data_IF_907584283060
#
_entry.id   IF_907584283060
#
_cell.length_a   1.000
_cell.length_b   1.000
_cell.length_c   1.000
_cell.angle_alpha   90.00
_cell.angle_beta   90.00
_cell.angle_gamma   90.00
#
_symmetry.space_group_name_H-M   'P 1'
#
loop_
_entity.id
_entity.type
_entity.pdbx_description
1 polymer ?
#
# COMPACT_ATOMS: atom_id res chain seq x y z
N UNK A 1 28.86 -12.86 11.33
CA UNK A 1 28.07 -12.07 11.06
C UNK A 1 27.05 -12.27 9.66
N UNK A 2 26.47 -11.94 9.97
CA UNK A 2 25.39 -11.83 8.52
C UNK A 2 25.18 -11.37 7.24
N UNK A 3 25.14 -11.06 6.63
CA UNK A 3 24.26 -10.00 5.45
C UNK A 3 23.82 -9.15 5.65
N UNK A 4 22.77 -10.16 6.62
CA UNK A 4 21.37 -8.75 7.22
C UNK A 4 21.95 -8.41 8.20
N UNK A 5 22.85 -8.52 9.15
CA UNK A 5 23.36 -7.94 9.97
C UNK A 5 24.29 -6.34 9.88
N UNK A 6 25.53 -7.17 8.65
CA UNK A 6 26.33 -5.66 7.57
C UNK A 6 25.25 -4.54 7.23
N UNK A 7 23.92 -5.00 6.68
CA UNK A 7 23.27 -4.23 6.20
C UNK A 7 22.29 -3.44 7.08
N UNK A 8 21.64 -4.16 8.27
CA UNK A 8 20.99 -3.45 9.04
C UNK A 8 22.55 -2.36 9.69
N UNK A 9 23.40 -2.82 10.01
CA UNK A 9 24.26 -2.19 11.01
C UNK A 9 25.06 -0.74 9.78
N UNK A 10 25.04 -1.12 8.82
CA UNK A 10 25.44 0.21 7.66
C UNK A 10 24.52 0.99 7.64
N UNK A 11 23.00 0.47 7.40
CA UNK A 11 21.10 1.22 7.03
C UNK A 11 20.65 1.62 7.80
N UNK A 12 20.76 0.84 8.80
CA UNK A 12 19.72 1.14 10.18
C UNK A 12 18.77 0.35 9.59
N UNK A 13 18.03 -0.82 10.69
CA UNK A 13 17.33 -1.74 10.21
C UNK A 13 15.81 -1.50 10.03
N UNK A 14 15.72 -0.18 10.03
CA UNK A 14 14.42 0.57 9.48
C UNK A 14 14.44 -0.06 7.84
N UNK A 15 15.49 0.51 7.08
CA UNK A 15 15.79 0.50 5.45
C UNK A 15 15.88 -1.23 5.19
N UNK A 16 16.02 -1.78 5.56
CA UNK A 16 15.70 -3.18 5.77
C UNK A 16 14.39 -3.59 5.59
N UNK A 17 13.49 -3.06 6.28
CA UNK A 17 11.82 -3.41 6.81
C UNK A 17 11.75 -3.13 5.03
N UNK A 18 11.44 -1.39 5.27
CA UNK A 18 10.95 -0.80 4.30
C UNK A 18 11.55 -1.36 2.72
N UNK A 19 12.48 -2.16 2.61
CA UNK A 19 13.42 -3.10 1.63
C UNK A 19 12.20 -4.20 1.84
N UNK A 20 11.69 -4.76 2.72
CA UNK A 20 10.62 -5.76 2.75
C UNK A 20 9.72 -5.26 2.31
N UNK A 21 9.20 -4.61 2.49
CA UNK A 21 7.57 -3.88 2.05
C UNK A 21 7.40 -3.68 0.55
N UNK A 22 8.65 -3.32 0.45
CA UNK A 22 9.04 -2.72 -1.56
C UNK A 22 8.92 -4.07 -1.99
N UNK A 23 9.70 -5.05 -1.98
CA UNK A 23 10.25 -6.00 -2.55
C UNK A 23 8.51 -7.36 -2.90
N UNK A 24 8.04 -7.44 -1.00
CA UNK A 24 7.54 -8.33 -0.96
C UNK A 24 6.30 -8.25 -0.43
N UNK A 25 5.47 -6.73 -0.41
CA UNK A 25 4.47 -6.78 0.31
C UNK A 25 4.74 -6.50 1.88
N UNK A 26 3.48 -6.70 2.63
CA UNK A 26 3.56 -6.32 4.05
C UNK A 26 4.36 -7.65 5.12
N UNK A 27 5.34 -7.97 5.53
CA UNK A 27 6.12 -9.46 5.62
C UNK A 27 5.02 -9.71 6.91
N UNK A 28 4.05 -8.84 7.58
CA UNK A 28 3.75 -9.83 8.56
C UNK A 28 2.66 -10.66 7.67
N UNK A 29 2.04 -10.57 6.58
CA UNK A 29 1.13 -11.61 6.07
C UNK A 29 2.26 -12.91 5.05
N UNK A 30 2.98 -12.48 5.13
CA UNK A 30 4.03 -13.51 4.43
C UNK A 30 4.69 -14.48 5.53
N UNK A 31 4.51 -14.12 6.92
CA UNK A 31 5.13 -14.94 7.80
C UNK A 31 4.53 -15.23 9.06
N UNK A 32 3.48 -14.60 9.17
CA UNK A 32 2.12 -14.81 9.83
C UNK A 32 0.68 -15.04 9.72
N UNK A 33 0.35 -15.77 8.35
CA UNK A 33 -0.33 -15.45 7.68
C UNK A 33 -1.79 -14.98 8.04
N UNK A 34 -2.79 -15.20 7.28
CA UNK A 34 -3.84 -14.32 7.83
C UNK A 34 -4.50 -14.75 8.94
N UNK A 35 -4.23 -14.49 10.45
CA UNK A 35 -4.65 -14.71 11.45
C UNK A 35 -3.70 -14.25 12.72
N UNK A 36 -4.55 -13.36 13.26
CA UNK A 36 -5.42 -13.36 14.22
C UNK A 36 -6.23 -11.65 14.14
N UNK A 37 -6.96 -11.68 14.53
CA UNK A 37 -7.52 -9.81 15.31
C UNK A 37 -6.57 -9.95 16.31
N UNK A 38 -6.03 -8.96 16.57
CA UNK A 38 -5.50 -8.37 18.31
C UNK A 38 -7.00 -8.62 18.68
N UNK A 39 -7.26 -9.51 19.39
CA UNK A 39 -7.79 -9.64 20.69
C UNK A 39 -7.22 -8.24 21.93
N UNK A 40 -8.22 -7.88 22.40
CA UNK A 40 -7.91 -6.71 23.31
C UNK A 40 -6.75 -6.80 24.17
N UNK A 41 -5.54 -6.22 23.83
CA UNK A 41 -4.64 -6.40 25.15
C UNK A 41 -4.80 -5.24 25.72
N UNK A 42 -5.42 -5.43 26.90
CA UNK A 42 -6.00 -4.42 28.11
C UNK A 42 -4.45 -4.37 28.65
N UNK A 43 -4.03 -3.01 28.91
CA UNK A 43 -3.90 -2.90 30.05
C UNK A 43 -4.06 -2.98 30.94
N UNK A 44 -2.71 -2.45 31.83
CA UNK A 44 -2.05 -3.03 33.72
C UNK A 44 -1.34 -4.33 33.73
N UNK A 45 -0.58 -4.74 33.98
CA UNK A 45 0.35 -3.37 35.26
C UNK A 45 1.74 -4.27 35.39
N UNK A 46 2.29 -3.40 36.13
CA UNK A 46 4.10 -3.08 36.52
C UNK A 46 3.53 -4.20 38.40
N UNK A 47 4.00 -5.79 37.93
CA UNK A 47 5.19 -5.03 39.50
C UNK A 47 6.23 -7.23 39.59
N UNK A 48 7.20 -6.46 40.01
CA UNK A 48 7.99 -7.84 41.07
C UNK A 48 8.74 -9.26 40.24
N UNK A 49 10.08 -8.32 40.24
CA UNK A 49 10.96 -9.26 40.26
C UNK A 49 10.86 -10.58 41.51
N UNK A 50 10.93 -12.26 40.76
CA UNK A 50 11.29 -12.59 41.95
C UNK A 50 12.48 -14.16 41.27
N UNK A 51 13.25 -14.07 42.09
CA UNK A 51 14.52 -14.86 41.78
C UNK A 51 14.68 -16.60 41.29
N UNK A 52 15.34 -17.22 41.03
CA UNK A 52 15.63 -18.52 41.06
C UNK A 52 15.07 -19.84 40.14
N UNK A 53 15.47 -20.86 39.50
CA UNK A 53 16.63 -21.51 40.08
C UNK A 53 17.24 -22.46 38.50
N UNK A 54 18.92 -22.67 38.73
CA UNK A 54 19.73 -23.26 37.96
C UNK A 54 18.89 -25.17 38.14
N UNK A 55 18.50 -25.44 36.51
CA UNK A 55 17.96 -27.09 36.89
C UNK A 55 18.92 -27.52 35.65
N UNK A 56 19.32 -28.83 36.04
CA UNK A 56 20.73 -29.25 35.41
C UNK A 56 20.36 -30.34 34.16
N UNK A 57 21.18 -29.92 33.65
CA UNK A 57 20.71 -30.75 32.71
C UNK A 57 20.72 -32.77 33.01
N UNK A 58 20.11 -33.88 31.79
CA UNK A 58 20.25 -35.34 32.51
C UNK A 58 21.25 -35.69 31.24
N UNK A 59 22.31 -36.61 31.29
CA UNK A 59 22.91 -36.74 30.46
C UNK A 59 22.21 -38.37 29.83
N UNK A 60 22.61 -37.94 28.53
CA UNK A 60 22.09 -38.99 27.75
C UNK A 60 23.05 -40.36 27.58
N UNK A 61 22.91 -41.38 27.97
CA UNK A 61 23.64 -42.49 27.86
C UNK A 61 23.32 -43.14 26.42
N UNK A 62 24.45 -43.50 25.27
CA UNK A 62 24.45 -44.27 24.16
C UNK A 62 24.55 -45.31 24.39
N UNK A 63 23.76 -46.07 24.13
CA UNK A 63 23.60 -47.42 24.12
C UNK A 63 23.84 -47.74 22.74
N UNK A 64 25.21 -48.58 22.53
CA UNK A 64 25.39 -49.31 21.30
C UNK A 64 24.41 -50.47 20.61
N UNK A 65 23.90 -50.22 19.57
CA UNK A 65 22.98 -51.00 18.89
C UNK A 65 23.98 -52.48 17.91
N UNK A 66 23.43 -53.44 18.43
CA UNK A 66 24.61 -54.20 17.08
C UNK A 66 24.30 -54.32 15.58
N UNK A 67 25.23 -54.21 14.88
CA UNK A 67 24.79 -54.14 13.34
C UNK A 67 24.50 -55.16 13.24
N UNK A 68 23.56 -55.62 12.49
CA UNK A 68 22.43 -56.82 11.28
C UNK A 68 23.04 -56.09 9.93
N UNK A 69 24.18 -57.25 9.28
CA UNK A 69 24.29 -57.21 7.99
C UNK A 69 22.55 -57.91 7.43
N UNK A 70 21.99 -56.79 7.22
CA UNK A 70 20.60 -57.44 6.14
C UNK A 70 21.14 -57.13 4.75
N UNK A 71 21.23 -58.72 4.08
CA UNK A 71 21.60 -58.61 2.30
C UNK A 71 20.79 -57.92 1.60
N UNK A 72 21.37 -56.83 0.81
CA UNK A 72 21.02 -56.04 -0.26
C UNK A 72 20.04 -56.68 -1.28
N UNK A 73 18.73 -56.14 -0.70
CA UNK A 73 17.46 -56.65 -2.11
C UNK A 73 18.04 -55.81 -2.96
N UNK A 74 17.80 -56.16 -4.23
CA UNK A 74 18.30 -55.45 -5.55
C UNK A 74 17.17 -54.04 -5.64
N UNK A 75 17.98 -53.16 -5.57
CA UNK A 75 17.67 -51.49 -5.61
C UNK A 75 16.60 -51.23 -6.52
N UNK A 76 16.45 -52.03 -7.91
CA UNK A 76 15.33 -51.31 -9.09
C UNK A 76 14.19 -52.07 -8.85
N UNK A 77 14.21 -53.23 -7.48
CA UNK A 77 12.57 -53.52 -7.08
C UNK A 77 11.85 -52.10 -6.43
N UNK A 78 12.65 -52.05 -5.48
CA UNK A 78 12.11 -50.01 -4.83
C UNK A 78 11.52 -49.69 -5.89
N UNK A 79 12.14 -49.07 -7.19
CA UNK A 79 11.92 -48.05 -7.90
C UNK A 79 10.68 -48.52 -8.92
N UNK A 80 10.81 -49.39 -9.03
CA UNK A 80 9.37 -49.99 -9.56
C UNK A 80 8.47 -50.20 -8.88
N UNK A 81 7.91 -50.27 -7.66
CA UNK A 81 6.86 -50.11 -6.58
C UNK A 81 6.65 -48.77 -6.54
N UNK A 82 7.41 -47.83 -6.64
CA UNK A 82 7.59 -46.34 -6.46
C UNK A 82 6.72 -45.75 -7.60
N UNK A 83 6.98 -46.21 -8.67
CA UNK A 83 6.52 -45.53 -9.74
C UNK A 83 5.05 -46.18 -9.98
N UNK A 84 4.48 -47.13 -10.16
CA UNK A 84 3.67 -48.08 -9.97
C UNK A 84 2.56 -47.21 -9.34
N UNK A 85 2.96 -47.20 -7.96
CA UNK A 85 2.12 -46.10 -6.92
C UNK A 85 1.73 -45.04 -6.97
N UNK A 86 2.63 -44.11 -8.02
CA UNK A 86 3.19 -42.97 -7.91
C UNK A 86 1.48 -42.72 -9.48
N UNK A 87 1.46 -43.94 -10.37
CA UNK A 87 0.87 -43.59 -11.43
C UNK A 87 -0.59 -44.15 -11.57
N UNK A 88 -0.72 -44.96 -10.80
CA UNK A 88 -2.28 -45.53 -9.48
C UNK A 88 -2.65 -43.92 -9.10
N UNK A 89 -2.13 -43.27 -8.45
CA UNK A 89 -2.51 -42.32 -7.18
C UNK A 89 -3.16 -41.31 -8.33
N UNK A 90 -2.80 -41.11 -9.23
CA UNK A 90 -3.07 -39.59 -10.08
C UNK A 90 -4.52 -39.78 -10.93
N UNK A 91 -4.82 -41.04 -11.40
CA UNK A 91 -6.57 -41.30 -11.56
C UNK A 91 -7.07 -41.63 -10.18
N UNK A 92 -6.94 -41.51 -8.87
CA UNK A 92 -7.55 -42.04 -8.09
C UNK A 92 -8.35 -40.43 -7.45
N UNK A 93 -7.08 -39.86 -7.54
CA UNK A 93 -6.80 -38.22 -6.89
C UNK A 93 -7.83 -37.34 -8.01
N UNK A 94 -8.09 -37.59 -9.63
CA UNK A 94 -8.69 -36.92 -10.25
C UNK A 94 -10.18 -37.71 -10.19
N UNK A 95 -10.52 -38.73 -9.93
CA UNK A 95 -11.85 -39.67 -9.52
C UNK A 95 -12.09 -39.02 -8.03
N UNK A 96 -11.81 -39.08 -7.17
CA UNK A 96 -11.97 -38.49 -5.64
C UNK A 96 -12.27 -36.82 -5.93
N UNK A 97 -11.62 -36.23 -6.78
CA UNK A 97 -11.83 -34.61 -6.76
C UNK A 97 -13.17 -33.94 -7.58
N UNK A 98 -13.62 -34.95 -8.63
CA UNK A 98 -14.64 -35.00 -9.32
C UNK A 98 -16.23 -36.08 -8.87
N UNK A 99 -15.74 -36.59 -6.93
CA UNK A 99 -16.59 -36.67 -6.55
C UNK A 99 -17.15 -35.33 -5.44
N UNK A 100 -16.16 -35.24 -4.75
CA UNK A 100 -15.84 -34.57 -3.52
C UNK A 100 -16.48 -33.15 -3.78
N UNK A 101 -16.05 -32.79 -5.61
CA UNK A 101 -16.33 -31.38 -5.96
C UNK A 101 -17.32 -30.86 -7.43
N UNK A 102 -18.55 -31.76 -6.95
CA UNK A 102 -19.13 -31.77 -8.10
C UNK A 102 -19.40 -30.21 -9.29
N UNK A 103 -18.71 -30.28 -10.77
CA UNK A 103 -18.87 -29.03 -11.00
C UNK A 103 -20.18 -28.92 -11.68
N UNK A 104 -20.94 -27.83 -10.78
CA UNK A 104 -22.54 -27.94 -11.39
C UNK A 104 -23.43 -27.58 -10.65
N UNK A 105 -23.20 -26.95 -9.64
CA UNK A 105 -24.21 -26.24 -8.54
C UNK A 105 -23.94 -24.85 -8.09
N UNK A 106 -24.56 -23.99 -9.28
CA UNK A 106 -24.51 -22.68 -8.66
C UNK A 106 -25.30 -22.46 -7.74
N UNK A 107 -24.20 -22.56 -6.32
CA UNK A 107 -24.87 -21.91 -5.02
C UNK A 107 -25.08 -20.49 -4.90
N UNK A 108 -26.75 -19.99 -5.44
CA UNK A 108 -27.39 -18.96 -4.47
C UNK A 108 -26.73 -18.21 -3.73
N UNK A 109 -25.60 -17.60 -3.80
CA UNK A 109 -25.22 -16.89 -2.49
C UNK A 109 -26.02 -15.50 -2.56
N UNK A 110 -27.19 -15.59 -1.94
CA UNK A 110 -27.96 -14.42 -2.01
C UNK A 110 -27.43 -13.24 -1.43
N UNK A 111 -26.49 -12.22 -1.53
CA UNK A 111 -26.13 -11.20 -1.18
C UNK A 111 -27.28 -10.66 -0.17
N UNK A 112 -27.82 -10.67 1.07
CA UNK A 112 -28.44 -9.94 1.77
C UNK A 112 -27.82 -8.43 1.75
N UNK A 113 -28.86 -7.58 0.84
CA UNK A 113 -27.98 -6.25 0.63
C UNK A 113 -27.75 -5.70 -0.71
N UNK A 114 -27.57 -6.87 -1.74
CA UNK A 114 -26.97 -6.14 -3.32
C UNK A 114 -28.04 -6.74 -4.07
N UNK A 115 -28.67 -6.25 -4.60
CA UNK A 115 -29.35 -7.06 -5.47
C UNK A 115 -28.15 -7.71 -6.52
N UNK A 116 -28.74 -9.19 -6.68
CA UNK A 116 -28.07 -9.59 -7.72
C UNK A 116 -27.81 -9.33 -8.73
N UNK A 117 -26.27 -8.62 -9.09
CA UNK A 117 -25.98 -8.01 -11.14
C UNK A 117 -26.35 -9.39 -11.71
N UNK A 118 -27.51 -9.64 -12.35
CA UNK A 118 -27.28 -10.86 -13.55
C UNK A 118 -25.92 -11.18 -14.02
N UNK A 119 -25.69 -11.86 -13.49
CA UNK A 119 -24.17 -12.44 -13.85
C UNK A 119 -24.30 -12.86 -14.88
N UNK A 120 -24.61 -12.25 -16.44
CA UNK A 120 -24.31 -12.49 -17.67
C UNK A 120 -22.90 -13.30 -17.72
N UNK A 121 -22.74 -14.43 -19.08
CA UNK A 121 -21.56 -15.06 -19.13
C UNK A 121 -20.70 -14.77 -19.78
N UNK A 122 -21.12 -13.60 -20.81
CA UNK A 122 -20.16 -12.21 -20.85
C UNK A 122 -19.69 -11.28 -19.79
N UNK A 123 -20.32 -11.04 -18.56
CA UNK A 123 -19.76 -10.51 -17.98
C UNK A 123 -18.66 -11.13 -16.91
N UNK A 124 -18.80 -12.32 -16.63
CA UNK A 124 -18.06 -13.39 -16.54
C UNK A 124 -16.85 -13.15 -17.26
N UNK A 125 -16.89 -13.33 -18.72
CA UNK A 125 -16.04 -13.36 -19.26
C UNK A 125 -15.20 -12.11 -19.33
N UNK A 126 -15.56 -10.95 -19.15
CA UNK A 126 -14.97 -9.48 -19.03
C UNK A 126 -13.92 -9.22 -17.98
N UNK A 127 -14.50 -10.47 -16.67
CA UNK A 127 -14.14 -10.18 -15.31
C UNK A 127 -12.54 -11.16 -15.55
N UNK A 128 -12.82 -12.16 -16.42
CA UNK A 128 -11.62 -13.14 -16.37
C UNK A 128 -10.42 -12.36 -17.46
N UNK A 129 -10.50 -11.89 -18.42
CA UNK A 129 -10.18 -10.91 -19.91
C UNK A 129 -9.12 -10.21 -18.48
N UNK A 130 -10.17 -9.57 -17.70
CA UNK A 130 -9.36 -8.21 -16.82
C UNK A 130 -8.50 -9.16 -16.13
N UNK A 131 -8.81 -9.70 -15.34
CA UNK A 131 -7.82 -10.39 -14.66
C UNK A 131 -6.50 -11.68 -15.26
N UNK A 132 -6.71 -11.88 -16.10
CA UNK A 132 -5.42 -12.43 -17.75
C UNK A 132 -4.65 -11.26 -17.84
N UNK A 133 -5.18 -9.73 -17.53
CA UNK A 133 -4.40 -8.64 -18.02
C UNK A 133 -4.52 -8.27 -19.62
N UNK A 134 -5.76 -8.66 -20.37
CA UNK A 134 -6.40 -8.00 -21.36
C UNK A 134 -7.10 -7.02 -21.47
N UNK A 135 -6.73 -6.33 -20.65
CA UNK A 135 -7.95 -5.02 -20.48
C UNK A 135 -8.52 -4.41 -21.67
N UNK A 136 -8.26 -4.55 -23.22
CA UNK A 136 -8.50 -4.27 -24.18
C UNK A 136 -9.89 -4.93 -24.28
N UNK A 137 -9.71 -6.46 -24.27
CA UNK A 137 -10.83 -7.44 -24.37
C UNK A 137 -12.22 -7.23 -23.15
N UNK A 138 -11.07 -7.01 -22.16
CA UNK A 138 -12.21 -6.87 -20.92
C UNK A 138 -12.91 -5.66 -21.59
N UNK A 139 -12.44 -4.32 -21.48
CA UNK A 139 -13.08 -2.82 -21.61
C UNK A 139 -14.00 -3.07 -22.85
N UNK A 140 -13.93 -3.76 -23.82
CA UNK A 140 -15.03 -4.12 -25.09
C UNK A 140 -16.17 -4.50 -24.68
N UNK A 141 -16.01 -5.70 -23.81
CA UNK A 141 -16.87 -6.74 -23.05
C UNK A 141 -18.17 -5.01 -22.30
N UNK A 142 -17.23 -4.80 -21.23
CA UNK A 142 -18.03 -3.74 -20.16
C UNK A 142 -18.27 -2.87 -20.45
N UNK A 143 -18.13 -2.18 -21.92
CA UNK A 143 -18.75 -1.42 -22.67
C UNK A 143 -20.35 -1.32 -23.21
N UNK A 144 -19.91 -2.75 -23.68
CA UNK A 144 -21.32 -3.27 -24.60
C UNK A 144 -22.48 -3.62 -23.06
N UNK A 145 -21.81 -4.07 -21.99
CA UNK A 145 -22.41 -4.28 -20.85
C UNK A 145 -23.29 -2.98 -20.24
N UNK A 146 -22.47 -1.95 -20.10
CA UNK A 146 -22.52 -0.65 -19.72
C UNK A 146 -23.77 0.09 -20.52
N UNK A 147 -23.60 -0.10 -21.61
CA UNK A 147 -24.68 0.81 -22.52
C UNK A 147 -26.24 -0.12 -21.88
N UNK A 148 -26.23 -1.10 -22.11
CA UNK A 148 -27.49 -1.70 -21.44
C UNK A 148 -27.93 -1.19 -20.03
N UNK A 149 -27.05 -1.25 -19.18
CA UNK A 149 -26.94 -1.20 -17.69
C UNK A 149 -26.25 0.46 -17.53
N UNK A 150 -26.85 1.37 -18.14
CA UNK A 150 -25.56 3.01 -17.53
C UNK A 150 -25.68 3.57 -16.06
N UNK A 151 -26.35 3.15 -15.33
CA UNK A 151 -26.70 3.56 -13.71
C UNK A 151 -25.91 2.60 -13.20
N UNK A 152 -25.33 1.44 -13.70
CA UNK A 152 -24.74 0.44 -12.98
C UNK A 152 -23.28 1.02 -12.34
N UNK A 153 -23.37 1.27 -11.16
CA UNK A 153 -21.99 2.02 -10.73
C UNK A 153 -20.36 1.14 -10.40
N UNK A 154 -21.11 -0.67 -10.46
CA UNK A 154 -20.25 -1.21 -10.19
C UNK A 154 -19.45 -1.52 -11.26
N UNK A 155 -20.48 -1.59 -12.97
CA UNK A 155 -19.84 -1.86 -14.24
C UNK A 155 -19.40 -0.19 -15.26
N UNK A 156 -19.72 0.85 -14.42
CA UNK A 156 -19.11 1.90 -14.63
C UNK A 156 -17.53 2.19 -13.89
N UNK A 157 -17.42 1.59 -12.75
CA UNK A 157 -16.11 1.19 -12.25
C UNK A 157 -15.27 0.74 -12.66
N UNK A 158 -15.96 -0.83 -13.68
CA UNK A 158 -14.62 -1.77 -13.87
C UNK A 158 -14.74 -1.09 -15.67
N UNK A 159 -15.55 -0.55 -16.23
CA UNK A 159 -15.29 0.11 -17.54
C UNK A 159 -13.95 1.54 -17.21
N UNK A 160 -13.84 1.84 -16.33
CA UNK A 160 -13.35 3.00 -16.04
C UNK A 160 -11.45 2.26 -15.77
N UNK A 161 -11.70 1.01 -15.03
CA UNK A 161 -10.39 0.69 -14.27
C UNK A 161 -9.93 -0.55 -15.80
N UNK A 162 -10.85 -0.61 -16.20
CA UNK A 162 -10.26 -1.53 -17.76
C UNK A 162 -9.93 -0.73 -18.53
N UNK A 163 -10.87 0.09 -18.79
CA UNK A 163 -9.78 1.54 -19.85
C UNK A 163 -8.38 1.98 -19.44
N UNK A 164 -8.68 2.66 -18.22
CA UNK A 164 -7.13 2.75 -17.49
C UNK A 164 -5.93 1.66 -17.29
N UNK A 165 -6.34 0.87 -17.45
CA UNK A 165 -5.08 -0.31 -17.58
C UNK A 165 -4.77 -0.51 -19.06
N UNK A 166 -6.01 -0.31 -19.85
CA UNK A 166 -5.14 -0.98 -21.25
C UNK A 166 -4.74 0.64 -21.63
N UNK A 167 -4.72 1.78 -21.61
CA UNK A 167 -4.11 3.03 -21.79
C UNK A 167 -2.82 2.74 -20.99
N UNK A 168 -2.64 2.10 -19.93
CA UNK A 168 -1.74 2.08 -19.49
C UNK A 168 -0.66 0.87 -20.01
N UNK A 169 -1.19 -0.14 -20.33
CA UNK A 169 -0.65 -1.27 -21.51
C UNK A 169 -0.39 -0.76 -22.60
N UNK A 170 -0.76 0.23 -23.59
CA UNK A 170 -0.15 0.38 -24.87
C UNK A 170 0.71 1.83 -24.36
N UNK A 171 1.07 1.77 -23.42
CA UNK A 171 2.57 2.63 -22.51
C UNK A 171 3.86 2.39 -23.88
N UNK A 172 3.87 1.44 -24.35
CA UNK A 172 4.80 1.46 -25.61
C UNK A 172 5.29 2.45 -26.40
N UNK A 173 4.37 3.38 -26.77
CA UNK A 173 4.43 4.50 -27.19
C UNK A 173 4.70 5.62 -25.99
N UNK A 174 4.37 5.63 -24.78
CA UNK A 174 4.36 6.32 -23.84
C UNK A 174 5.66 6.65 -23.29
N UNK A 175 6.74 5.83 -23.12
CA UNK A 175 8.18 5.65 -22.78
C UNK A 175 8.88 6.46 -23.75
N UNK A 176 8.28 6.55 -24.83
CA UNK A 176 9.23 8.18 -25.25
C UNK A 176 8.59 9.33 -24.53
N UNK A 177 7.23 9.71 -24.12
CA UNK A 177 6.92 10.91 -23.42
C UNK A 177 7.75 10.65 -22.14
N UNK A 178 7.80 9.67 -21.39
CA UNK A 178 8.46 9.60 -20.40
C UNK A 178 10.23 9.88 -20.49
N UNK A 179 10.54 9.63 -21.82
CA UNK A 179 12.08 10.20 -22.03
C UNK A 179 12.28 11.63 -22.38
N UNK A 180 10.76 11.93 -22.46
CA UNK A 180 10.97 13.73 -23.03
C UNK A 180 10.49 14.32 -21.17
N UNK A 181 9.93 13.78 -20.77
CA UNK A 181 9.51 14.05 -19.19
C UNK A 181 11.04 14.32 -18.38
N UNK A 182 11.80 13.18 -18.50
CA UNK A 182 13.41 12.89 -17.69
C UNK A 182 14.08 13.92 -18.21
N UNK A 183 13.96 14.01 -19.85
CA UNK A 183 14.83 15.09 -20.27
C UNK A 183 14.58 16.50 -19.49
N UNK A 184 13.61 16.86 -19.60
CA UNK A 184 12.02 18.25 -18.85
C UNK A 184 13.59 17.86 -17.27
N UNK A 185 13.11 17.01 -16.28
CA UNK A 185 13.17 16.68 -15.07
C UNK A 185 14.84 16.39 -15.19
N UNK A 186 15.67 16.53 -15.98
CA UNK A 186 17.29 16.56 -16.18
C UNK A 186 17.54 17.93 -16.80
N UNK A 187 16.98 18.62 -17.37
CA UNK A 187 16.93 20.06 -17.62
C UNK A 187 16.76 21.22 -16.32
N UNK A 188 15.36 20.80 -15.41
CA UNK A 188 15.32 21.28 -14.23
C UNK A 188 16.38 20.89 -13.43
N UNK A 189 16.94 19.81 -13.22
CA UNK A 189 17.73 19.64 -12.55
C UNK A 189 19.36 19.83 -12.90
N UNK A 190 19.62 20.79 -14.03
CA UNK A 190 20.77 21.74 -14.16
C UNK A 190 20.58 23.09 -13.38
N UNK A 191 19.59 23.01 -12.48
CA UNK A 191 19.46 24.07 -11.63
C UNK A 191 20.78 23.78 -10.47
N UNK A 192 21.55 25.44 -10.10
CA UNK A 192 22.39 24.78 -9.00
C UNK A 192 22.05 24.32 -7.88
N UNK A 193 22.64 23.15 -7.05
CA UNK A 193 21.97 22.54 -6.04
C UNK A 193 21.89 23.63 -5.06
N UNK A 194 20.38 23.80 -4.76
CA UNK A 194 20.01 24.56 -3.67
C UNK A 194 21.02 24.09 -2.32
N UNK A 195 22.40 24.94 -1.62
CA UNK A 195 22.77 24.28 -0.57
C UNK A 195 22.14 23.42 0.51
N UNK A 196 22.47 22.04 1.33
CA UNK A 196 21.61 21.62 2.08
C UNK A 196 21.39 22.56 3.04
N UNK A 197 19.97 23.09 3.15
CA UNK A 197 19.99 24.15 4.53
C UNK A 197 20.11 23.13 5.68
N UNK A 198 20.65 23.07 7.00
CA UNK A 198 20.59 22.07 7.56
C UNK A 198 19.71 21.62 8.31
N UNK A 199 19.06 20.28 8.02
CA UNK A 199 18.01 19.57 7.69
C UNK A 199 16.79 20.10 8.33
N UNK A 200 15.66 20.99 7.80
CA UNK A 200 14.59 21.07 8.59
C UNK A 200 13.67 19.92 9.10
N UNK A 201 14.32 19.60 10.33
CA UNK A 201 13.27 18.29 10.81
C UNK A 201 12.08 18.50 11.15
N UNK A 202 11.56 19.86 11.61
CA UNK A 202 10.53 20.49 12.20
C UNK A 202 9.02 20.43 10.53
N UNK A 203 9.37 20.64 9.52
CA UNK A 203 8.91 20.74 8.72
C UNK A 203 8.14 19.26 7.80
N UNK A 204 6.70 19.56 7.92
CA UNK A 204 6.22 18.56 7.28
C UNK A 204 6.89 18.31 5.91
N UNK A 205 7.17 17.46 5.49
CA UNK A 205 7.14 16.91 3.81
C UNK A 205 6.10 16.29 3.12
N UNK A 206 6.03 16.89 2.14
CA UNK A 206 4.84 16.62 0.92
C UNK A 206 4.60 14.68 1.14
N UNK A 207 3.34 14.36 1.25
CA UNK A 207 2.85 13.09 1.99
C UNK A 207 2.70 12.12 0.45
N UNK A 208 4.12 11.73 0.15
CA UNK A 208 3.69 10.78 -1.24
C UNK A 208 3.65 9.03 -0.94
N UNK A 209 2.14 8.94 -1.36
CA UNK A 209 1.43 7.68 -0.99
C UNK A 209 1.64 6.62 -1.87
N UNK A 210 1.83 5.59 -1.81
CA UNK A 210 1.17 4.03 -2.75
C UNK A 210 0.09 3.56 -2.12
N UNK A 211 -0.98 3.26 -3.32
CA UNK A 211 -1.93 2.17 -2.96
C UNK A 211 -1.40 0.98 -3.60
N UNK A 212 -1.52 -0.20 -2.46
CA UNK A 212 -0.82 -1.76 -2.87
C UNK A 212 -2.49 -2.10 -3.31
N UNK A 213 -1.83 -3.45 -4.33
CA UNK A 213 -3.24 -4.49 -4.62
C UNK A 213 -3.86 -5.02 -3.23
N UNK A 214 -5.46 -5.12 -4.16
CA UNK A 214 -6.43 -5.47 -3.00
C UNK A 214 -6.47 -7.01 -2.48
N UNK A 215 -6.08 -7.27 -0.96
CA UNK A 215 -6.20 -8.46 -0.63
C UNK A 215 -7.50 -8.85 -0.27
N UNK A 216 -8.37 -9.63 -1.29
CA UNK A 216 -9.39 -10.23 -1.11
C UNK A 216 -9.11 -11.65 -0.86
N UNK A 217 -10.36 -12.18 -0.20
CA UNK A 217 -10.85 -13.84 -0.12
C UNK A 217 -11.64 -13.72 -1.63
N UNK A 218 -11.28 -14.98 -2.48
CA UNK A 218 -12.27 -15.24 -3.44
C UNK A 218 -13.25 -14.89 -3.46
N UNK A 219 -14.36 -15.44 -2.35
CA UNK A 219 -15.59 -15.17 -2.04
C UNK A 219 -16.04 -13.91 -2.39
N UNK A 220 -15.10 -12.65 -1.96
CA UNK A 220 -15.53 -11.39 -1.83
C UNK A 220 -15.64 -11.07 -3.47
N UNK A 221 -14.51 -11.50 -4.48
CA UNK A 221 -14.29 -10.80 -5.58
C UNK A 221 -15.26 -11.86 -6.94
N UNK A 222 -16.28 -12.33 -6.13
CA UNK A 222 -17.83 -12.18 -7.21
C UNK A 222 -18.30 -11.00 -7.33
N UNK A 223 -18.17 -11.05 -9.19
CA UNK A 223 -19.09 -9.91 -9.72
C UNK A 223 -17.72 -8.25 -9.47
N UNK A 224 -16.83 -8.20 -9.81
CA UNK A 224 -16.36 -7.14 -10.09
C UNK A 224 -16.29 -6.26 -8.53
N UNK A 225 -16.71 -6.14 -7.69
CA UNK A 225 -16.84 -5.21 -6.96
C UNK A 225 -15.79 -4.46 -6.25
N UNK A 226 -14.89 -5.62 -6.59
CA UNK A 226 -13.35 -5.76 -5.96
C UNK A 226 -12.50 -4.52 -6.32
N UNK A 227 -13.02 -4.58 -7.68
CA UNK A 227 -12.10 -3.85 -9.10
C UNK A 227 -12.52 -2.20 -8.97
N UNK A 228 -13.91 -2.49 -9.03
CA UNK A 228 -14.52 -1.11 -9.06
C UNK A 228 -14.45 -0.01 -7.44
N UNK A 229 -14.53 -0.42 -6.65
CA UNK A 229 -13.86 -0.03 -5.27
C UNK A 229 -13.06 0.32 -5.26
N UNK A 230 -11.95 -0.33 -5.77
CA UNK A 230 -10.84 -0.06 -5.64
C UNK A 230 -10.09 1.35 -6.81
N UNK A 231 -10.78 1.12 -8.05
CA UNK A 231 -10.76 2.04 -8.65
C UNK A 231 -11.28 3.54 -8.44
N UNK A 232 -12.31 3.33 -7.73
CA UNK A 232 -13.20 4.97 -7.35
C UNK A 232 -11.95 5.53 -5.62
N UNK A 233 -11.59 4.23 -5.46
CA UNK A 233 -10.61 4.52 -4.10
C UNK A 233 -9.28 5.00 -4.38
N UNK A 234 -8.35 4.63 -5.32
CA UNK A 234 -7.28 5.23 -6.33
C UNK A 234 -7.87 6.78 -6.80
N UNK A 235 -9.11 6.97 -7.18
CA UNK A 235 -9.58 8.43 -7.66
C UNK A 235 -9.56 9.19 -6.58
N UNK A 236 -10.08 8.94 -5.94
CA UNK A 236 -10.33 9.64 -4.39
C UNK A 236 -8.98 10.26 -3.83
N UNK A 237 -8.22 9.13 -3.62
CA UNK A 237 -6.79 9.33 -3.02
C UNK A 237 -6.02 10.19 -3.59
N UNK A 238 -5.70 9.99 -5.66
CA UNK A 238 -5.36 10.81 -6.44
C UNK A 238 -5.72 12.37 -5.87
N UNK A 239 -7.02 12.86 -6.02
CA UNK A 239 -7.54 13.87 -5.76
C UNK A 239 -7.62 14.62 -4.22
N UNK A 240 -7.06 13.57 -3.30
CA UNK A 240 -6.38 14.06 -1.91
C UNK A 240 -6.03 15.28 -1.97
N UNK A 241 -6.12 16.37 -1.55
CA UNK A 241 -5.09 17.36 -1.62
C UNK A 241 -3.74 17.55 -0.73
N UNK A 242 -3.90 16.44 0.05
CA UNK A 242 -2.32 16.61 0.61
C UNK A 242 -1.68 15.24 0.45
N UNK A 243 -1.75 14.02 -0.75
CA UNK A 243 -1.66 13.15 -1.02
C UNK A 243 -0.79 13.42 -2.01
N UNK A 244 0.28 12.61 -2.90
CA UNK A 244 0.95 12.71 -3.71
C UNK A 244 0.90 11.25 -4.18
N UNK A 245 0.05 10.46 -4.43
CA UNK A 245 -0.24 9.15 -4.95
C UNK A 245 0.50 8.65 -6.32
N UNK A 246 1.31 7.48 -5.79
CA UNK A 246 2.20 7.17 -6.82
C UNK A 246 1.27 5.92 -7.33
N UNK A 247 1.20 5.43 -8.33
CA UNK A 247 0.66 4.28 -8.76
C UNK A 247 2.20 2.96 -8.65
N UNK A 248 1.65 2.03 -8.42
CA UNK A 248 2.65 0.86 -7.86
C UNK A 248 3.64 0.79 -9.19
N UNK A 249 2.71 0.51 -10.44
CA UNK A 249 3.36 0.31 -11.52
C UNK A 249 4.91 1.53 -12.03
N UNK A 250 4.19 3.06 -11.19
CA UNK A 250 5.42 3.40 -11.62
C UNK A 250 6.59 3.83 -10.46
N UNK A 251 6.07 3.32 -9.40
CA UNK A 251 7.30 3.39 -8.13
C UNK A 251 8.08 1.51 -8.98
N UNK A 252 7.47 0.60 -9.58
CA UNK A 252 8.39 -0.33 -9.84
C UNK A 252 9.28 -0.15 -11.13
N UNK A 253 8.89 0.60 -12.04
CA UNK A 253 9.25 1.44 -13.32
C UNK A 253 10.63 2.19 -12.28
N UNK A 254 10.20 2.80 -11.49
CA UNK A 254 11.34 3.78 -10.84
C UNK A 254 12.47 3.17 -10.39
N UNK A 255 12.27 1.72 -9.44
CA UNK A 255 12.62 1.04 -8.25
C UNK A 255 13.90 0.56 -9.60
N UNK A 256 13.18 -0.08 -10.65
CA UNK A 256 13.78 -0.76 -11.74
C UNK A 256 15.11 0.11 -12.58
N UNK A 257 14.66 1.43 -12.53
CA UNK A 257 15.44 2.37 -13.07
C UNK A 257 16.65 3.25 -11.76
N UNK A 258 16.34 2.72 -10.76
CA UNK A 258 17.21 2.72 -9.47
C UNK A 258 18.27 1.74 -9.60
N UNK A 259 17.89 0.60 -9.54
CA UNK A 259 18.60 -0.99 -9.93
C UNK A 259 19.83 -0.59 -10.92
N UNK A 260 19.23 -0.34 -12.13
CA UNK A 260 19.67 -0.14 -13.47
C UNK A 260 20.71 0.73 -13.63
N UNK A 261 20.48 2.04 -12.58
CA UNK A 261 21.65 2.96 -11.98
C UNK A 261 22.40 2.66 -11.66
N UNK A 262 22.22 2.10 -10.17
CA UNK A 262 23.29 1.48 -9.65
C UNK A 262 24.23 0.62 -9.48
N UNK A 263 24.09 -0.17 -11.03
CA UNK A 263 25.35 -0.76 -11.12
C UNK A 263 26.35 -0.54 -12.30
N UNK A 264 26.67 0.93 -12.24
CA UNK A 264 27.81 1.58 -12.18
C UNK A 264 27.79 2.42 -13.69
N UNK A 265 26.20 2.68 -14.52
CA UNK A 265 26.25 2.65 -15.56
C UNK A 265 26.10 4.77 -15.71
N UNK A 266 25.85 5.49 -14.24
CA UNK A 266 25.96 6.59 -14.22
C UNK A 266 26.69 7.77 -12.84
N UNK A 267 26.77 8.46 -13.25
CA UNK A 267 27.42 9.55 -12.04
C UNK A 267 27.01 9.30 -10.55
N UNK A 268 27.72 9.35 -9.61
CA UNK A 268 27.49 9.09 -8.02
C UNK A 268 26.55 10.16 -7.79
N UNK A 269 26.79 11.53 -8.45
CA UNK A 269 26.40 12.66 -7.95
C UNK A 269 24.33 12.46 -8.40
N UNK A 270 24.65 11.65 -9.31
CA UNK A 270 22.81 11.72 -10.47
C UNK A 270 22.52 10.47 -9.07
N UNK A 271 22.97 9.44 -8.17
CA UNK A 271 22.79 8.51 -7.50
C UNK A 271 22.29 9.28 -6.43
N UNK A 272 22.47 10.13 -5.87
CA UNK A 272 22.17 10.78 -4.65
C UNK A 272 21.18 11.85 -4.81
N UNK A 273 20.92 12.25 -6.26
CA UNK A 273 19.72 13.34 -6.42
C UNK A 273 18.48 12.19 -7.05
N UNK A 274 18.60 11.05 -7.57
CA UNK A 274 17.51 9.55 -7.25
C UNK A 274 17.23 9.12 -6.18
N UNK A 275 17.76 9.33 -5.14
CA UNK A 275 17.96 8.99 -3.83
C UNK A 275 16.59 9.76 -3.16
N UNK A 276 16.82 11.06 -3.62
CA UNK A 276 15.76 12.12 -3.34
C UNK A 276 14.53 12.19 -3.90
N UNK A 277 14.53 11.41 -5.12
CA UNK A 277 13.01 11.08 -5.60
C UNK A 277 12.44 10.64 -4.48
N UNK A 278 10.93 11.45 -4.38
CA UNK A 278 10.59 11.30 -3.19
C UNK A 278 10.05 9.82 -2.46
N UNK A 279 10.75 9.34 -1.54
CA UNK A 279 10.34 7.96 -1.35
C UNK A 279 9.12 7.80 -0.83
N UNK A 280 8.33 7.06 -1.09
CA UNK A 280 7.02 7.17 -0.67
C UNK A 280 7.19 6.39 1.02
N UNK A 281 6.38 7.70 1.69
CA UNK A 281 6.47 8.14 2.88
C UNK A 281 5.19 6.86 3.51
N UNK A 282 4.36 6.87 2.83
CA UNK A 282 2.89 6.29 3.39
C UNK A 282 2.62 4.97 2.40
N UNK A 283 2.36 4.13 2.99
CA UNK A 283 2.15 2.86 2.14
C UNK A 283 0.54 2.69 2.88
N UNK A 284 -1.01 2.64 1.43
CA UNK A 284 -2.05 1.94 2.06
C UNK A 284 -1.84 0.90 1.44
N UNK A 285 -2.80 -0.81 2.60
CA UNK A 285 -2.57 -1.23 2.36
C UNK A 285 -4.28 -1.96 2.12
N UNK A 286 -4.71 -1.86 1.45
CA UNK A 286 -6.34 -2.27 1.21
C UNK A 286 -6.51 -3.89 1.57
N UNK A 287 -7.85 -3.96 2.32
CA UNK A 287 -8.10 -5.59 2.26
C UNK A 287 -9.64 -5.99 2.40
N UNK A 288 -10.18 -6.70 1.77
CA UNK A 288 -11.63 -6.66 1.38
C UNK A 288 -11.94 -8.19 2.40
N UNK A 289 -12.55 -8.60 3.69
CA UNK A 289 -12.50 -9.45 4.22
C UNK A 289 -14.30 -9.61 4.61
N UNK A 290 -14.52 -10.62 4.67
CA UNK A 290 -16.28 -11.35 5.23
C UNK A 290 -16.01 -11.07 6.75
N UNK A 291 -16.92 -9.77 7.63
CA UNK A 291 -17.15 -10.21 9.35
C UNK A 291 -18.44 -10.29 9.45
N UNK A 292 -19.27 -10.95 10.30
CA UNK A 292 -20.53 -10.76 10.17
C UNK A 292 -21.84 -11.05 9.52
N UNK A 293 -20.82 -11.75 8.25
CA UNK A 293 -21.70 -11.80 6.40
C UNK A 293 -21.95 -10.21 5.93
N UNK A 294 -20.88 -9.62 6.45
CA UNK A 294 -21.04 -8.19 5.50
C UNK A 294 -19.52 -8.14 5.11
N UNK A 295 -19.37 -7.82 3.76
CA UNK A 295 -18.05 -7.27 2.82
C UNK A 295 -17.63 -6.08 3.75
N UNK A 296 -16.65 -6.36 4.33
CA UNK A 296 -15.65 -4.93 5.22
C UNK A 296 -14.33 -4.98 3.95
N UNK A 297 -14.31 -3.57 3.44
CA UNK A 297 -12.82 -3.01 3.28
C UNK A 297 -12.41 -2.59 4.53
N UNK A 298 -11.25 -2.55 4.20
CA UNK A 298 -10.24 -2.02 5.72
C UNK A 298 -9.18 -1.51 4.60
N UNK A 299 -8.17 -0.53 5.47
CA UNK A 299 -7.64 0.08 4.74
C UNK A 299 -6.14 0.50 5.90
N UNK A 300 -4.85 -0.12 5.62
CA UNK A 300 -4.10 0.10 6.22
C UNK A 300 -3.03 1.23 6.26
N UNK A 301 -2.81 1.99 6.88
CA UNK A 301 -1.74 3.09 6.69
C UNK A 301 -0.39 3.04 6.98
N UNK A 302 0.78 2.79 6.79
CA UNK A 302 1.99 2.10 7.03
C UNK A 302 2.81 3.27 7.07
N UNK A 303 3.93 3.96 7.79
CA UNK A 303 4.63 4.81 7.65
C UNK A 303 6.22 4.21 6.79
N UNK A 304 6.77 5.37 6.38
CA UNK A 304 8.22 4.77 6.30
C UNK A 304 9.11 4.36 7.19
N UNK A 305 8.68 4.69 8.48
CA UNK A 305 9.54 3.34 9.77
C UNK A 305 8.95 2.23 9.58
N UNK A 306 8.18 1.36 8.71
CA UNK A 306 6.95 0.66 9.18
C UNK A 306 6.03 0.76 10.32
N UNK A 307 5.89 1.81 11.07
CA UNK A 307 4.49 1.57 11.74
C UNK A 307 3.00 1.99 11.13
N UNK A 308 2.49 1.32 11.27
CA UNK A 308 0.92 1.34 10.51
C UNK A 308 0.61 2.71 11.90
N UNK A 309 0.20 3.44 11.29
CA UNK A 309 -0.14 4.86 11.66
C UNK A 309 -1.93 4.82 12.23
N UNK A 310 -2.66 4.22 11.38
CA UNK A 310 -3.98 3.78 11.77
C UNK A 310 -4.42 2.83 10.74
N UNK A 311 -5.55 1.75 10.94
CA UNK A 311 -6.67 1.12 10.20
C UNK A 311 -7.99 1.52 10.22
N UNK A 312 -8.16 1.79 9.01
CA UNK A 312 -9.71 2.24 8.75
C UNK A 312 -10.34 1.37 8.18
N UNK A 313 -11.91 1.48 8.55
CA UNK A 313 -12.81 0.00 7.96
C UNK A 313 -13.64 0.57 7.16
N UNK A 314 -14.88 0.49 6.01
CA UNK A 314 -15.81 0.59 5.68
C UNK A 314 -16.60 -0.11 5.48
N UNK A 315 -17.83 -0.52 5.80
CA UNK A 315 -19.11 -1.46 5.41
C UNK A 315 -18.80 -1.47 3.66
N UNK A 316 -19.04 -2.53 2.89
CA UNK A 316 -18.98 -2.39 1.32
C UNK A 316 -20.74 -2.09 0.82
N UNK A 317 -20.51 -1.00 0.34
CA UNK A 317 -21.92 -0.48 -0.06
C UNK A 317 -22.21 -0.94 -1.37
N UNK A 318 -23.55 -1.68 -1.80
CA UNK A 318 -23.32 -1.71 -2.88
C UNK A 318 -23.59 -0.50 -4.40
N UNK A 319 -23.25 0.32 -3.64
CA UNK A 319 -22.49 1.65 -4.71
C UNK A 319 -21.11 1.67 -4.39
N UNK A 320 -19.75 1.40 -4.95
CA UNK A 320 -18.40 1.34 -5.09
C UNK A 320 -18.13 2.90 -4.33
N UNK A 321 -18.78 3.57 -5.27
CA UNK A 321 -18.57 5.39 -5.11
C UNK A 321 -18.45 5.61 -3.15
N UNK A 322 -19.82 5.35 -2.87
CA UNK A 322 -20.03 4.89 -1.17
C UNK A 322 -18.98 4.92 -0.68
N UNK A 323 -18.68 3.78 -1.05
CA UNK A 323 -17.58 2.80 -0.30
C UNK A 323 -16.67 3.76 -0.48
N UNK A 324 -15.78 3.99 -1.34
CA UNK A 324 -14.14 4.90 -1.18
C UNK A 324 -14.73 6.03 -0.64
N UNK A 325 -15.70 7.00 -1.15
CA UNK A 325 -16.23 7.94 -0.16
C UNK A 325 -16.47 8.18 1.61
N UNK A 326 -17.11 7.10 1.69
CA UNK A 326 -17.13 6.56 3.30
C UNK A 326 -15.34 6.66 3.66
N UNK A 327 -14.84 5.86 3.28
CA UNK A 327 -13.41 5.47 3.06
C UNK A 327 -12.37 6.87 3.67
N UNK A 328 -12.51 7.73 2.46
CA UNK A 328 -11.84 9.03 2.59
C UNK A 328 -12.51 10.04 3.72
N UNK A 329 -13.97 10.12 3.78
CA UNK A 329 -14.08 10.32 4.97
C UNK A 329 -13.50 10.53 6.45
N UNK A 330 -13.24 9.33 6.42
CA UNK A 330 -12.26 8.70 8.10
C UNK A 330 -10.83 8.72 7.87
N UNK A 331 -10.29 8.99 6.05
CA UNK A 331 -8.68 8.68 5.94
C UNK A 331 -8.67 10.25 6.34
N UNK A 332 -8.90 11.21 6.08
CA UNK A 332 -9.00 12.61 5.92
C UNK A 332 -8.78 13.35 7.49
N UNK A 333 -9.33 12.67 8.61
CA UNK A 333 -10.07 13.44 9.96
C UNK A 333 -8.27 12.40 11.07
N UNK A 334 -7.89 10.93 10.40
CA UNK A 334 -7.15 10.19 10.82
C UNK A 334 -5.69 10.34 10.34
N UNK A 335 -5.60 10.97 9.37
CA UNK A 335 -4.22 11.53 8.20
C UNK A 335 -4.29 13.02 9.25
N UNK A 336 -4.26 13.82 9.45
CA UNK A 336 -4.71 14.76 10.00
C UNK A 336 -4.09 15.36 11.83
N UNK A 337 -4.79 13.81 12.38
CA UNK A 337 -3.99 13.92 13.56
C UNK A 337 -3.08 12.95 13.64
N UNK A 338 -2.66 11.67 12.80
CA UNK A 338 -1.77 11.44 13.10
C UNK A 338 -0.17 11.90 12.52
N UNK A 339 -0.68 12.43 11.52
CA UNK A 339 0.87 13.67 10.78
C UNK A 339 0.04 14.97 10.68
N UNK A 340 0.38 15.52 11.89
CA UNK A 340 -0.07 17.21 11.56
C UNK A 340 0.25 18.02 10.60
N UNK A 341 -0.17 18.87 10.00
CA UNK A 341 1.17 19.56 8.90
C UNK A 341 2.15 20.88 10.15
N UNK A 342 3.25 20.66 9.82
CA UNK A 342 4.01 21.63 10.32
C UNK A 342 4.95 22.06 9.81
N UNK A 343 5.03 23.78 9.80
CA UNK A 343 6.17 24.33 9.21
C UNK A 343 6.89 25.61 10.20
N UNK A 344 7.79 26.39 9.24
CA UNK A 344 8.57 27.21 9.69
C UNK A 344 8.20 28.44 9.67
N UNK A 345 8.21 29.70 9.92
CA UNK A 345 8.16 31.32 9.76
C UNK A 345 9.58 31.45 8.69
N UNK A 346 9.25 32.12 7.56
CA UNK A 346 10.50 32.17 6.85
C UNK A 346 10.63 33.82 6.73
N UNK A 347 9.91 34.76 6.59
CA UNK A 347 9.37 35.91 6.92
C UNK A 347 8.16 36.71 6.82
N UNK A 348 8.44 37.72 7.62
CA UNK A 348 7.15 39.08 7.39
C UNK A 348 7.46 40.19 6.55
N UNK A 349 5.93 39.97 6.12
CA UNK A 349 5.85 41.07 5.11
C UNK A 349 4.54 41.59 5.43
N UNK A 350 4.10 42.70 5.26
CA UNK A 350 3.07 43.84 5.34
C UNK A 350 1.69 43.26 5.47
N UNK A 351 1.66 41.88 4.31
CA UNK A 351 0.01 41.37 4.57
C UNK A 351 0.23 39.76 5.36
N UNK A 352 1.34 39.48 6.01
CA UNK A 352 1.12 38.90 7.17
C UNK A 352 2.62 37.99 6.58
N UNK A 353 3.17 36.24 7.09
CA UNK A 353 3.87 35.89 7.55
C UNK A 353 4.10 34.66 6.19
N UNK A 354 5.14 34.57 5.92
CA UNK A 354 5.25 33.45 4.92
C UNK A 354 5.88 32.13 5.62
N UNK A 355 5.43 31.09 5.53
CA UNK A 355 5.81 29.69 6.32
C UNK A 355 6.47 28.98 5.00
N UNK A 356 7.15 27.71 5.29
CA UNK A 356 7.81 26.90 4.36
C UNK A 356 6.93 25.79 3.92
N UNK A 357 5.25 25.83 4.09
CA UNK A 357 4.54 25.08 3.58
C UNK A 357 3.13 24.99 3.41
N UNK A 358 2.82 24.67 2.11
CA UNK A 358 2.11 25.29 1.38
C UNK A 358 1.21 24.00 0.51
N UNK A 359 0.50 24.09 -0.72
CA UNK A 359 -0.29 23.36 -1.34
C UNK A 359 -0.06 21.83 -1.47
N UNK A 360 1.08 21.75 -1.95
CA UNK A 360 2.15 20.45 -2.17
C UNK A 360 2.50 19.80 -0.59
N UNK A 361 1.80 20.41 0.32
CA UNK A 361 2.29 19.77 1.76
C UNK A 361 0.15 20.08 2.53
N UNK A 362 -0.76 19.79 1.39
CA UNK A 362 -1.74 20.24 1.70
C UNK A 362 -2.49 21.35 2.58
N UNK A 363 -1.78 22.17 2.89
CA UNK A 363 -2.18 23.78 2.95
C UNK A 363 -3.36 24.04 2.16
N UNK A 364 -4.61 24.19 2.55
CA UNK A 364 -5.76 24.97 2.39
C UNK A 364 -6.04 26.24 2.88
N UNK A 365 -6.78 27.40 2.27
CA UNK A 365 -7.03 28.75 2.94
C UNK A 365 -7.79 28.23 4.16
N UNK A 366 -8.56 27.17 4.49
CA UNK A 366 -9.42 26.48 5.56
C UNK A 366 -8.46 26.62 6.96
N UNK A 367 -7.11 26.07 6.42
CA UNK A 367 -5.98 25.46 7.26
C UNK A 367 -5.40 26.64 8.39
N UNK A 368 -5.87 26.36 9.44
CA UNK A 368 -5.31 27.13 10.53
C UNK A 368 -3.97 26.89 11.58
N UNK A 369 -3.24 27.17 12.05
CA UNK A 369 -1.99 27.05 12.37
C UNK A 369 -1.85 27.73 13.90
N UNK A 370 -0.66 27.51 14.41
CA UNK A 370 -0.26 27.71 16.06
C UNK A 370 0.85 27.75 16.26
N UNK A 371 1.59 28.67 16.59
CA UNK A 371 2.91 28.28 16.69
C UNK A 371 3.56 27.62 18.17
N UNK A 372 3.84 27.22 17.99
CA UNK A 372 4.48 26.47 19.06
C UNK A 372 5.13 27.10 19.95
N UNK A 373 4.88 26.73 21.80
CA UNK A 373 4.41 27.23 22.35
C UNK A 373 4.29 29.06 22.80
N UNK A 374 3.49 29.46 21.62
CA UNK A 374 2.45 30.53 22.00
C UNK A 374 1.24 30.10 22.31
N UNK A 375 0.64 30.16 23.23
CA UNK A 375 -0.92 29.62 23.41
C UNK A 375 -1.53 31.16 23.17
N UNK A 376 -2.95 30.57 22.53
CA UNK A 376 -3.97 31.47 22.59
C UNK A 376 -3.55 32.71 20.81
N UNK A 377 -2.61 32.59 20.17
CA UNK A 377 -2.35 32.78 19.08
C UNK A 377 -2.67 31.79 17.97
N UNK A 378 -3.92 32.24 16.92
CA UNK A 378 -3.78 31.23 16.02
C UNK A 378 -3.63 32.34 14.58
N UNK A 379 -2.93 31.16 13.85
CA UNK A 379 -2.84 31.88 12.28
C UNK A 379 -3.51 31.45 11.06
N UNK A 380 -3.96 32.44 10.34
CA UNK A 380 -5.11 32.11 9.21
C UNK A 380 -4.59 32.31 7.94
N UNK A 381 -4.48 31.22 6.89
CA UNK A 381 -4.07 31.59 5.64
C UNK A 381 -4.60 32.33 4.75
N UNK A 382 -3.98 33.12 4.02
CA UNK A 382 -4.32 34.48 3.51
C UNK A 382 -4.40 34.11 1.87
N UNK A 383 -2.96 33.48 1.58
CA UNK A 383 -2.96 32.64 0.08
C UNK A 383 -1.98 31.24 0.15
N UNK A 384 -1.79 30.50 -0.67
CA UNK A 384 -1.35 29.11 -0.59
C UNK A 384 -0.51 29.47 -2.41
N UNK A 385 0.61 29.19 -2.00
CA UNK A 385 1.59 28.42 -3.26
C UNK A 385 1.82 26.70 -2.88
N UNK A 386 2.60 26.41 -3.97
CA UNK A 386 2.68 24.95 -4.00
C UNK A 386 3.50 24.48 -2.73
N UNK A 387 4.53 25.79 -2.62
CA UNK A 387 5.80 25.42 -1.23
C UNK A 387 5.73 26.35 -0.33
N UNK A 388 5.24 27.14 -0.21
CA UNK A 388 4.79 28.16 1.08
C UNK A 388 2.94 28.43 0.84
N UNK A 389 3.02 29.23 2.26
CA UNK A 389 2.05 29.66 2.76
C UNK A 389 1.91 31.12 3.47
N UNK A 390 1.19 31.64 2.79
CA UNK A 390 0.87 33.66 3.42
C UNK A 390 -0.14 32.99 4.95
N UNK A 391 0.30 33.54 5.68
CA UNK A 391 -0.68 34.07 7.19
C UNK A 391 -0.53 35.01 7.94
N UNK A 392 -1.59 34.85 8.18
CA UNK A 392 -2.45 36.36 8.80
C UNK A 392 -2.59 36.18 10.80
N UNK A 393 -1.32 37.03 11.39
CA UNK A 393 -0.79 36.77 12.91
C UNK A 393 -2.30 37.63 13.49
N UNK A 394 -2.90 38.09 13.00
CA UNK A 394 -3.83 39.43 13.54
C UNK A 394 -3.02 40.29 14.62
N UNK A 395 -2.05 40.61 14.00
CA UNK A 395 -1.25 41.82 15.15
C UNK A 395 0.04 40.52 15.97
N UNK A 396 -0.36 39.31 15.92
CA UNK A 396 0.87 39.10 16.76
C UNK A 396 2.27 39.39 16.57
N UNK A 397 2.91 39.88 17.29
CA UNK A 397 4.36 39.81 16.80
C UNK A 397 4.78 38.32 17.24
N UNK A 398 5.73 37.93 16.11
CA UNK A 398 6.59 36.08 15.79
C UNK A 398 8.25 36.56 15.08
N UNK A 399 8.50 35.05 15.74
CA UNK A 399 9.53 35.54 15.26
C UNK A 399 10.08 34.53 13.64
N UNK A 400 11.21 34.98 13.13
CA UNK A 400 11.83 34.55 12.08
C UNK A 400 12.18 32.53 12.56
N UNK A 401 11.92 31.69 11.68
CA UNK A 401 12.12 30.43 12.26
C UNK A 401 11.08 29.79 13.38
N UNK A 402 10.13 30.26 13.73
CA UNK A 402 9.38 30.05 14.90
C UNK A 402 8.50 28.77 14.32
N UNK A 403 8.57 27.79 14.85
CA UNK A 403 7.92 26.39 14.73
C UNK A 403 6.58 26.59 14.82
N UNK A 404 5.17 26.57 13.73
CA UNK A 404 3.55 26.28 13.76
C UNK A 404 3.13 24.74 13.48
N UNK A 405 2.27 24.39 14.12
CA UNK A 405 1.64 23.17 13.96
C UNK A 405 0.47 23.45 13.68
N UNK A 406 -0.21 22.70 12.65
CA UNK A 406 -1.81 22.68 12.05
C UNK A 406 -2.50 22.53 13.70
N UNK A 407 -3.56 23.10 13.73
CA UNK A 407 -4.79 22.71 14.95
C UNK A 407 -6.16 22.19 14.82
N UNK A 408 -6.03 21.97 13.35
CA UNK A 408 -7.93 22.04 13.00
C UNK A 408 -7.66 20.17 11.79
#
# INVERSE_FOLDING_TARGET
MSARERLAADRGEAHLIWAAYVLYGDPRRIFFGAAEAPADRMLYGEESAETATAGASPALTRSAAPIVHRAAAPTWLVGVGLAALVLAAIPAGLWLNRTLYPTGTPHPFEYKGVAPIAVTSEYVEGLELYRLGDYDGAWAIFMRQAATRPADPVLAGLVRAARNRSLAGAEEQRTARIDVLLADLAELMKAPPVPPSDLDDWSSPVLTAVLDALEAAPENTAGGMDIAVMEYLEEALLAHPRLSVLERRHLDRLLNEIRLNKLGLSDPAEAERTARLKLVRLWFFPSLTVEGGKSVLSLSAVWENSETLFILRQELSSDPRETAAGMMAQLSPKLREALPIRGLLLEQTPDGWWCNVGGDHGVTPETRFRPVGAAGVTLSVRAVEPRRALLDAGGASLLVGARIQQID
#
